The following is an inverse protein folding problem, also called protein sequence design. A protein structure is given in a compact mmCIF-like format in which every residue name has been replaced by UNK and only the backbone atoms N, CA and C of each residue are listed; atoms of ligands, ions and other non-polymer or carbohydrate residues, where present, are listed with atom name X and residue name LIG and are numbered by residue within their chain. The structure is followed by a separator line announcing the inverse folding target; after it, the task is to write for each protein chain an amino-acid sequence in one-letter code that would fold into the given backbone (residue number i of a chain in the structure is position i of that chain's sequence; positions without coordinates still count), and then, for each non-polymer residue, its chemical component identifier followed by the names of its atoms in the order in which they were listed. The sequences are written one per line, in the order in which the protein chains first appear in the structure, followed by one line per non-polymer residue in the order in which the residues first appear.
data_IF_663984063168
#
_entry.id   IF_663984063168
#
_cell.length_a   1.000
_cell.length_b   1.000
_cell.length_c   1.000
_cell.angle_alpha   90.00
_cell.angle_beta   90.00
_cell.angle_gamma   90.00
#
_symmetry.space_group_name_H-M   'P 1'
#
loop_
_entity.id
_entity.type
_entity.pdbx_description
1 polymer ?
#
# COMPACT_ATOMS: atom_id res chain seq x y z
N UNK A 1 -10.45 30.77 -21.41
CA UNK A 1 -9.19 30.64 -20.24
C UNK A 1 -9.72 29.23 -19.66
N UNK A 2 -8.67 28.16 -19.94
CA UNK A 2 -9.11 26.77 -18.66
C UNK A 2 -9.55 27.44 -17.48
N UNK A 3 -10.55 27.01 -16.87
CA UNK A 3 -10.36 26.95 -15.26
C UNK A 3 -9.45 25.23 -14.80
N UNK A 4 -8.86 25.82 -13.53
CA UNK A 4 -7.98 25.06 -12.74
C UNK A 4 -8.08 23.57 -13.17
N UNK A 5 -9.93 23.06 -12.63
CA UNK A 5 -10.50 22.04 -12.87
C UNK A 5 -9.84 21.32 -14.08
N UNK A 6 -10.58 22.04 -15.28
CA UNK A 6 -10.29 21.44 -16.79
C UNK A 6 -8.96 21.23 -17.22
N UNK A 7 -8.03 21.85 -16.78
CA UNK A 7 -6.32 22.25 -16.48
C UNK A 7 -6.15 20.81 -16.18
N UNK A 8 -6.46 20.53 -14.45
CA UNK A 8 -6.09 19.23 -13.96
C UNK A 8 -6.51 17.84 -15.06
N UNK A 9 -7.75 18.12 -14.94
CA UNK A 9 -8.10 16.99 -16.15
C UNK A 9 -7.57 16.33 -16.88
N UNK A 10 -7.04 17.74 -17.74
CA UNK A 10 -6.36 17.33 -19.21
C UNK A 10 -5.13 16.66 -18.98
N UNK A 11 -4.41 16.80 -18.01
CA UNK A 11 -2.85 16.97 -17.42
C UNK A 11 -2.90 15.36 -17.20
N UNK A 12 -4.14 14.73 -16.44
CA UNK A 12 -4.30 13.90 -15.78
C UNK A 12 -4.69 12.75 -16.78
N UNK A 13 -5.48 13.22 -17.60
CA UNK A 13 -5.91 12.52 -19.09
C UNK A 13 -4.85 11.78 -19.90
N UNK A 14 -3.67 12.55 -19.61
CA UNK A 14 -2.54 12.19 -20.51
C UNK A 14 -1.38 11.31 -19.68
N UNK A 15 -1.53 10.72 -18.85
CA UNK A 15 -1.14 10.17 -18.00
C UNK A 15 -1.27 8.93 -18.05
N UNK A 16 -0.63 7.44 -17.77
CA UNK A 16 -1.13 6.40 -17.45
C UNK A 16 -0.14 5.74 -16.68
N UNK A 17 -0.69 4.83 -15.54
CA UNK A 17 0.18 4.03 -14.68
C UNK A 17 1.35 3.62 -15.08
N UNK A 18 2.51 3.44 -14.40
CA UNK A 18 3.64 2.78 -14.96
C UNK A 18 3.30 1.17 -14.45
N UNK A 19 4.03 0.33 -15.54
CA UNK A 19 3.96 -0.80 -14.69
C UNK A 19 3.89 -1.27 -13.30
N UNK A 20 3.52 -2.64 -12.75
CA UNK A 20 4.12 -2.69 -11.40
C UNK A 20 4.92 -3.68 -11.76
N UNK A 21 6.63 -3.66 -10.21
CA UNK A 21 7.72 -4.54 -10.58
C UNK A 21 7.27 -4.74 -9.04
N UNK A 22 8.54 -5.62 -8.75
CA UNK A 22 8.59 -6.48 -7.63
C UNK A 22 10.13 -5.67 -7.03
N UNK A 23 10.14 -5.49 -6.05
CA UNK A 23 11.34 -4.92 -5.55
C UNK A 23 11.31 -5.50 -4.05
N UNK A 24 12.40 -5.59 -3.12
CA UNK A 24 12.92 -5.49 -1.80
C UNK A 24 12.23 -4.98 -1.01
N UNK A 25 11.56 -5.45 0.06
CA UNK A 25 10.82 -4.73 1.09
C UNK A 25 11.27 -3.47 1.75
N UNK A 26 13.04 -3.28 1.91
CA UNK A 26 13.36 -2.27 2.25
C UNK A 26 13.42 -0.71 0.82
N UNK A 27 13.00 -1.40 -0.37
CA UNK A 27 13.02 -0.63 -1.49
C UNK A 27 11.47 0.07 -1.69
N UNK A 28 10.53 -0.34 -0.64
CA UNK A 28 9.12 -0.48 -1.12
C UNK A 28 8.40 1.32 -0.20
N UNK A 29 9.20 1.75 0.80
CA UNK A 29 8.98 2.81 1.42
C UNK A 29 8.58 3.77 -0.22
N UNK A 30 7.42 4.73 0.31
CA UNK A 30 7.25 5.71 -1.25
C UNK A 30 6.46 5.61 -2.29
N UNK A 31 6.23 3.96 -2.38
CA UNK A 31 5.91 3.34 -3.55
C UNK A 31 4.13 3.19 -3.47
N UNK A 32 3.37 2.66 -4.37
CA UNK A 32 2.39 2.58 -4.23
C UNK A 32 2.31 0.99 -4.74
N UNK A 33 1.28 0.06 -3.79
CA UNK A 33 0.92 -1.21 -3.91
C UNK A 33 0.35 -1.60 -5.14
N UNK A 34 0.70 -2.32 -5.37
CA UNK A 34 0.49 -2.95 -6.89
C UNK A 34 -1.47 -3.94 -6.80
N UNK A 35 -1.15 -4.44 -5.75
CA UNK A 35 -1.67 -5.92 -5.50
C UNK A 35 -2.30 -5.73 -3.81
N UNK A 36 -3.19 -6.26 -3.25
CA UNK A 36 -3.30 -6.35 -2.07
C UNK A 36 -2.49 -7.21 -1.08
N UNK A 37 -2.17 -7.15 0.22
CA UNK A 37 -1.57 -7.87 0.99
C UNK A 37 -2.66 -8.16 1.97
N UNK A 38 -2.75 -9.81 2.25
CA UNK A 38 -3.21 -10.42 3.38
C UNK A 38 -2.47 -11.39 4.21
N UNK A 39 -2.49 -11.68 5.50
CA UNK A 39 -1.98 -12.22 6.20
C UNK A 39 -1.73 -13.21 6.39
N UNK A 40 -1.00 -14.27 6.10
CA UNK A 40 -0.86 -16.02 5.81
C UNK A 40 -1.64 -16.68 6.69
N UNK A 41 -1.43 -15.77 8.43
CA UNK A 41 -1.59 -16.70 9.56
C UNK A 41 -2.08 -14.99 10.78
N UNK A 42 -2.84 -15.50 11.64
CA UNK A 42 -3.06 -15.03 12.37
C UNK A 42 -2.53 -14.99 13.48
N UNK A 43 -2.33 -13.58 13.93
CA UNK A 43 -0.94 -12.47 15.07
C UNK A 43 -1.69 -12.44 16.31
N UNK A 44 -1.46 -12.99 17.20
CA UNK A 44 -0.92 -14.22 17.45
C UNK A 44 -1.47 -15.42 16.93
N UNK A 45 -0.21 -16.83 17.03
CA UNK A 45 -0.96 -17.92 15.71
C UNK A 45 -1.72 -18.54 16.99
N UNK A 46 -1.48 -18.57 18.67
CA UNK A 46 -1.56 -18.97 19.20
C UNK A 46 -2.07 -18.59 21.05
N UNK A 47 -2.83 -18.75 21.76
CA UNK A 47 -3.05 -17.75 22.72
C UNK A 47 -2.14 -17.76 23.50
N UNK A 48 -0.98 -16.30 23.60
CA UNK A 48 0.12 -15.99 24.34
C UNK A 48 -0.53 -14.84 25.15
N UNK A 49 0.36 -14.75 26.58
CA UNK A 49 -0.11 -14.27 27.72
C UNK A 49 0.95 -12.82 27.10
N UNK A 50 0.10 -11.10 27.13
CA UNK A 50 0.89 -9.92 26.90
C UNK A 50 1.25 -9.62 28.08
N UNK A 51 1.11 -10.30 29.62
CA UNK A 51 1.88 -9.88 30.90
C UNK A 51 2.17 -11.12 31.36
N UNK A 52 2.91 -10.98 32.38
CA UNK A 52 3.56 -12.22 32.95
C UNK A 52 2.36 -12.50 34.34
N UNK A 53 2.02 -14.06 34.23
CA UNK A 53 1.04 -14.36 35.28
C UNK A 53 1.16 -15.34 35.78
N UNK A 54 0.09 -16.20 35.61
CA UNK A 54 -0.44 -17.78 35.53
C UNK A 54 -2.03 -18.39 35.12
N UNK A 55 -1.93 -18.78 34.42
CA UNK A 55 -3.04 -19.70 33.82
C UNK A 55 -4.28 -20.18 34.40
#
# INVERSE_FOLDING_TARGET
MLSVDEARERVLAGVAALPAERVPLAQACGRVIAEEVRADLPVPPFANAAMDGYA
#
